data_IF_028915946955
#
_entry.id   IF_028915946955
#
_cell.length_a   1.000
_cell.length_b   1.000
_cell.length_c   1.000
_cell.angle_alpha   90.00
_cell.angle_beta   90.00
_cell.angle_gamma   90.00
#
_symmetry.space_group_name_H-M   'P 1'
#
loop_
_entity.id
_entity.type
_entity.pdbx_description
1 polymer ?
#
# COMPACT_ATOMS: atom_id res chain seq x y z
N UNK A 1 -0.90 2.78 -2.28
CA UNK A 1 0.84 2.63 -2.00
C UNK A 1 1.66 3.22 -3.00
N UNK A 2 2.40 3.46 -3.35
CA UNK A 2 3.81 4.38 -3.72
C UNK A 2 4.77 3.63 -4.76
N UNK A 3 4.86 4.26 -5.63
CA UNK A 3 5.86 3.45 -6.40
C UNK A 3 6.64 4.71 -7.34
N UNK A 4 7.23 4.59 -8.62
CA UNK A 4 7.55 4.96 -9.77
C UNK A 4 6.12 4.64 -11.03
N UNK A 5 5.56 5.89 -11.69
CA UNK A 5 4.64 5.74 -12.71
C UNK A 5 5.84 5.12 -13.93
N UNK A 6 5.56 4.60 -14.92
CA UNK A 6 5.95 3.88 -16.37
C UNK A 6 6.76 5.28 -16.93
N UNK A 7 6.18 6.28 -17.02
CA UNK A 7 6.74 7.77 -17.61
C UNK A 7 8.42 8.28 -16.78
N UNK A 8 8.35 7.94 -15.43
CA UNK A 8 9.68 7.78 -14.86
C UNK A 8 10.67 7.48 -15.63
N UNK A 9 10.83 6.20 -16.39
CA UNK A 9 11.33 5.72 -17.14
C UNK A 9 11.47 5.79 -18.62
N UNK A 10 12.86 6.08 -18.91
CA UNK A 10 12.84 6.04 -20.79
C UNK A 10 12.35 4.76 -21.48
N UNK A 11 12.19 4.80 -22.44
CA UNK A 11 11.47 3.39 -23.49
C UNK A 11 12.49 2.64 -23.42
N UNK A 12 13.84 2.82 -23.82
CA UNK A 12 15.16 2.10 -23.64
C UNK A 12 15.54 1.49 -22.11
N UNK A 13 14.81 1.81 -21.04
CA UNK A 13 14.54 1.31 -19.59
C UNK A 13 13.42 0.43 -19.53
N UNK A 14 12.55 0.80 -20.02
CA UNK A 14 11.24 0.36 -20.00
C UNK A 14 11.69 -1.34 -20.69
N UNK A 15 12.23 -1.26 -21.93
CA UNK A 15 12.68 -2.01 -22.70
C UNK A 15 13.90 -3.02 -22.20
N UNK A 16 14.82 -2.37 -21.57
CA UNK A 16 15.61 -3.41 -20.59
C UNK A 16 14.58 -3.94 -19.68
N UNK A 17 13.64 -3.62 -18.95
CA UNK A 17 13.39 -3.86 -18.01
C UNK A 17 12.26 -5.44 -18.66
N UNK A 18 11.69 -5.30 -19.54
CA UNK A 18 10.55 -6.24 -20.24
C UNK A 18 11.06 -7.22 -20.27
N UNK A 19 12.02 -8.22 -20.17
CA UNK A 19 12.65 -9.54 -19.68
C UNK A 19 12.09 -10.28 -18.56
N UNK A 20 12.68 -8.73 -17.69
CA UNK A 20 12.23 -9.05 -15.89
C UNK A 20 11.01 -9.02 -15.67
N UNK A 21 10.07 -8.19 -16.70
CA UNK A 21 8.23 -8.21 -16.29
C UNK A 21 7.50 -9.58 -16.69
N UNK A 22 7.77 -11.00 -16.22
CA UNK A 22 7.17 -11.82 -16.45
C UNK A 22 5.57 -11.76 -17.30
N UNK A 23 5.74 -13.11 -18.28
CA UNK A 23 4.54 -12.90 -19.10
C UNK A 23 2.97 -13.08 -18.33
N UNK A 24 2.89 -11.30 -18.67
CA UNK A 24 1.15 -10.94 -17.67
C UNK A 24 0.14 -12.08 -18.03
N UNK A 25 0.43 -13.26 -18.77
CA UNK A 25 -0.91 -13.89 -19.04
C UNK A 25 -1.20 -15.38 -18.34
N UNK A 26 0.26 -15.64 -17.05
CA UNK A 26 -0.02 -17.16 -16.61
C UNK A 26 -0.14 -16.78 -14.89
N UNK A 27 -0.53 -15.69 -14.70
CA UNK A 27 -0.87 -15.48 -13.18
C UNK A 27 0.22 -14.74 -12.67
N UNK A 28 1.61 -14.94 -12.77
CA UNK A 28 2.95 -14.82 -12.23
C UNK A 28 2.62 -13.33 -11.78
N UNK A 29 2.95 -12.37 -10.68
CA UNK A 29 2.83 -11.38 -10.36
C UNK A 29 4.13 -10.88 -10.66
N UNK A 30 4.23 -10.03 -11.67
CA UNK A 30 5.79 -9.20 -12.08
C UNK A 30 6.85 -8.87 -11.35
N UNK A 31 7.79 -9.35 -11.20
CA UNK A 31 8.86 -9.22 -10.19
C UNK A 31 8.86 -7.36 -9.89
N UNK A 32 8.55 -6.52 -11.01
CA UNK A 32 8.66 -5.20 -10.64
C UNK A 32 7.57 -4.14 -10.51
N UNK A 33 6.42 -5.07 -11.03
CA UNK A 33 5.17 -3.95 -10.62
C UNK A 33 4.07 -4.42 -9.58
N UNK A 34 3.71 -3.91 -9.13
CA UNK A 34 2.47 -3.59 -8.05
C UNK A 34 1.36 -3.70 -8.20
N UNK A 35 1.42 -2.69 -9.49
CA UNK A 35 -0.22 -2.69 -10.60
C UNK A 35 0.37 -2.44 -12.40
N UNK A 36 -0.47 -2.37 -12.70
CA UNK A 36 -0.14 -2.12 -14.22
C UNK A 36 0.88 -0.88 -15.07
N UNK A 37 0.42 0.16 -14.12
CA UNK A 37 1.06 1.12 -13.82
C UNK A 37 2.24 2.04 -12.67
N UNK A 38 2.41 1.06 -11.95
CA UNK A 38 3.41 1.24 -10.97
C UNK A 38 4.62 0.11 -10.77
N UNK A 39 5.68 1.04 -10.87
CA UNK A 39 7.26 0.28 -11.06
C UNK A 39 7.96 0.36 -9.50
N UNK A 40 8.41 -0.77 -9.69
CA UNK A 40 9.46 -0.53 -8.05
C UNK A 40 8.35 0.25 -6.70
N UNK A 41 7.65 -0.44 -6.45
CA UNK A 41 7.15 0.31 -4.92
C UNK A 41 7.79 0.26 -3.79
N UNK A 42 7.33 0.93 -3.42
CA UNK A 42 8.84 1.40 -2.16
C UNK A 42 7.79 1.93 -0.75
N UNK A 43 6.65 2.32 -1.14
CA UNK A 43 5.80 2.67 0.54
C UNK A 43 4.18 1.81 -0.19
N UNK A 44 4.19 1.04 1.06
CA UNK A 44 2.42 0.91 1.60
C UNK A 44 2.24 1.30 2.81
N UNK A 45 0.70 1.75 2.42
CA UNK A 45 -0.17 1.98 3.49
C UNK A 45 -1.51 1.28 4.05
N UNK A 46 -1.81 0.45 4.89
CA UNK A 46 -2.85 -0.33 5.05
C UNK A 46 -3.49 0.26 6.23
N UNK A 47 -4.88 0.85 6.79
CA UNK A 47 -6.06 1.16 7.24
C UNK A 47 -6.92 -0.29 7.84
N UNK A 48 -6.68 -0.27 9.14
CA UNK A 48 -7.78 -1.49 9.04
C UNK A 48 -9.05 -0.97 10.90
N UNK A 49 -9.90 -1.11 11.00
CA UNK A 49 -10.44 -0.91 12.20
C UNK A 49 -10.73 -2.27 13.28
N UNK A 50 -10.00 -1.71 14.60
CA UNK A 50 -9.65 -2.57 15.56
C UNK A 50 -8.36 -3.51 16.02
N UNK A 51 -8.28 -3.63 16.69
CA UNK A 51 -6.82 -4.15 17.62
C UNK A 51 -6.17 -5.16 17.14
N UNK A 52 -7.23 -6.25 16.85
CA UNK A 52 -6.30 -7.39 16.09
C UNK A 52 -5.97 -6.98 14.34
N UNK A 53 -6.90 -6.08 14.19
CA UNK A 53 -6.56 -5.24 12.47
C UNK A 53 -4.84 -5.01 11.94
N UNK A 54 -4.83 -4.37 12.72
CA UNK A 54 -3.14 -3.99 12.53
C UNK A 54 -2.09 -5.17 12.80
N UNK A 55 -2.29 -5.98 13.44
CA UNK A 55 -1.47 -7.46 12.54
C UNK A 55 -1.63 -7.78 11.28
N UNK A 56 -3.09 -8.00 10.81
CA UNK A 56 -3.23 -8.14 9.30
C UNK A 56 -3.05 -6.98 8.35
N UNK A 57 -2.93 -5.96 8.72
CA UNK A 57 -2.29 -4.91 8.06
C UNK A 57 -0.85 -4.84 7.96
N UNK A 58 -0.09 -5.32 9.08
CA UNK A 58 1.34 -5.78 8.96
C UNK A 58 1.81 -6.75 8.29
N UNK A 59 1.05 -7.95 8.24
CA UNK A 59 1.19 -9.00 7.49
C UNK A 59 1.02 -8.38 6.13
N UNK A 60 -0.32 -8.38 5.24
CA UNK A 60 -0.26 -7.28 4.15
C UNK A 60 0.67 -6.68 3.68
N UNK A 61 1.30 -5.62 4.40
CA UNK A 61 1.92 -4.87 4.07
C UNK A 61 3.82 -5.21 4.05
N UNK A 62 3.54 -6.26 5.11
CA UNK A 62 5.27 -7.40 4.78
C UNK A 62 5.28 -8.19 3.81
N UNK A 63 4.13 -8.87 3.06
CA UNK A 63 3.85 -9.24 2.07
C UNK A 63 4.28 -8.27 0.58
N UNK A 64 3.85 -7.42 0.30
CA UNK A 64 4.34 -6.49 -0.69
C UNK A 64 5.14 -5.87 -1.02
N UNK A 65 6.00 -5.61 1.13
CA UNK A 65 7.04 -4.86 0.71
C UNK A 65 8.17 -6.24 0.57
N UNK A 66 7.75 -7.46 0.79
CA UNK A 66 9.02 -8.62 0.24
C UNK A 66 9.11 -8.45 -0.78
N UNK A 67 8.26 -8.26 -1.65
CA UNK A 67 7.71 -8.50 -3.36
C UNK A 67 8.67 -7.30 -4.07
N UNK A 68 8.43 -6.01 -3.52
CA UNK A 68 9.20 -5.02 -4.02
C UNK A 68 10.30 -4.87 -3.82
N UNK A 69 11.05 -5.51 -2.47
CA UNK A 69 12.79 -5.82 -2.12
C UNK A 69 12.78 -6.66 -3.03
N UNK A 70 12.72 -7.65 -2.91
CA UNK A 70 12.63 -8.92 -3.96
C UNK A 70 13.11 -8.22 -5.85
N UNK A 71 11.82 -7.27 -6.18
CA UNK A 71 12.19 -6.66 -7.37
C UNK A 71 13.68 -6.31 -7.42
N UNK A 72 13.97 -5.58 -6.37
CA UNK A 72 15.12 -4.47 -5.98
C UNK A 72 16.17 -5.53 -6.21
N UNK A 73 16.22 -6.11 -5.45
CA UNK A 73 17.65 -7.45 -5.37
C UNK A 73 17.71 -8.09 -6.93
N UNK A 74 16.67 -8.69 -7.48
CA UNK A 74 17.02 -9.64 -8.35
C UNK A 74 17.48 -8.26 -9.49
N UNK A 75 17.17 -7.01 -9.65
CA UNK A 75 17.78 -5.72 -10.45
C UNK A 75 18.92 -5.80 -10.09
N UNK A 76 19.38 -5.17 -8.77
CA UNK A 76 20.95 -5.56 -8.37
C UNK A 76 21.83 -7.01 -8.60
N UNK A 77 21.56 -8.04 -8.38
CA UNK A 77 21.98 -9.03 -9.32
C UNK A 77 22.29 -9.24 -10.33
N UNK A 78 21.27 -8.74 -11.89
CA UNK A 78 21.64 -8.85 -12.92
C UNK A 78 22.50 -7.99 -13.17
N UNK A 79 22.78 -7.02 -12.29
CA UNK A 79 24.04 -5.85 -12.73
C UNK A 79 25.36 -6.20 -12.01
N UNK A 80 25.33 -7.16 -10.69
CA UNK A 80 26.83 -7.49 -9.95
C UNK A 80 26.75 -6.43 -9.01
N UNK A 81 25.59 -5.74 -8.62
CA UNK A 81 25.73 -4.84 -7.37
C UNK A 81 24.78 -5.32 -6.04
N UNK A 82 24.81 -6.36 -5.25
CA UNK A 82 24.43 -6.68 -4.30
C UNK A 82 24.33 -6.25 -3.43
N UNK A 83 26.06 -5.90 -3.10
CA UNK A 83 26.36 -5.15 -2.24
C UNK A 83 25.73 -3.69 -1.59
N UNK A 84 25.08 -3.12 -2.72
CA UNK A 84 24.71 -2.08 -2.15
C UNK A 84 23.39 -1.99 -1.86
N UNK A 85 22.58 -2.82 -1.90
CA UNK A 85 21.55 -3.39 -1.50
C UNK A 85 21.28 -4.29 0.03
N UNK A 86 22.26 -5.09 -0.13
CA UNK A 86 22.53 -5.63 1.08
C UNK A 86 22.12 -4.68 2.66
N UNK A 87 21.09 -5.40 3.21
CA UNK A 87 21.15 -4.94 4.88
C UNK A 87 20.28 -3.45 4.51
N UNK A 88 20.37 -2.63 3.54
CA UNK A 88 19.98 -1.53 3.09
C UNK A 88 18.37 -1.58 3.20
N UNK A 89 17.27 -0.44 4.03
CA UNK A 89 15.90 0.05 3.77
C UNK A 89 15.80 0.13 2.37
N UNK A 90 14.75 -0.34 1.53
CA UNK A 90 14.43 -0.31 0.31
C UNK A 90 13.13 0.28 -0.33
N UNK A 91 12.38 -0.19 0.77
CA UNK A 91 10.93 0.02 1.21
C UNK A 91 10.49 0.44 2.73
N UNK A 92 9.40 1.20 2.81
CA UNK A 92 8.60 1.04 4.02
C UNK A 92 7.10 0.63 4.21
N UNK A 93 6.40 0.38 5.27
CA UNK A 93 5.41 0.18 5.18
C UNK A 93 4.41 1.10 6.45
N UNK A 94 3.56 1.53 6.14
CA UNK A 94 2.75 2.01 7.15
C UNK A 94 1.36 1.03 7.57
N UNK A 95 1.40 0.94 8.92
CA UNK A 95 0.15 0.29 9.24
C UNK A 95 -1.00 1.14 10.15
N UNK A 96 -1.96 1.94 9.86
CA UNK A 96 -2.82 2.14 11.18
C UNK A 96 -4.21 1.95 10.98
N UNK A 97 -4.84 2.58 12.41
CA UNK A 97 -5.98 2.82 12.43
C UNK A 97 -6.48 3.68 12.78
N UNK A 98 -8.02 3.68 13.80
CA UNK A 98 -8.57 4.94 14.61
C UNK A 98 -7.42 5.61 15.48
N UNK A 99 -6.26 4.94 16.46
CA UNK A 99 -5.79 6.16 16.95
C UNK A 99 -4.37 5.61 16.85
N UNK A 100 -4.10 4.53 16.32
CA UNK A 100 -2.41 4.07 16.43
C UNK A 100 -1.76 3.87 14.88
N UNK A 101 -0.66 3.83 14.99
CA UNK A 101 0.35 4.23 13.87
C UNK A 101 1.51 2.84 13.88
N UNK A 102 1.57 2.39 12.68
CA UNK A 102 2.86 1.39 13.07
C UNK A 102 4.09 1.74 11.79
N UNK A 103 5.35 1.85 12.01
CA UNK A 103 6.17 2.58 10.42
C UNK A 103 6.78 1.75 10.65
N UNK A 104 7.13 0.77 9.21
CA UNK A 104 8.36 -0.22 9.20
C UNK A 104 9.02 -0.08 8.10
N UNK A 105 10.79 -0.29 7.94
CA UNK A 105 11.89 -0.08 7.12
C UNK A 105 12.10 -1.87 6.43
N UNK A 106 11.69 -2.14 5.20
CA UNK A 106 11.99 -3.57 4.66
C UNK A 106 13.25 -3.58 3.97
N UNK A 107 14.03 -4.36 4.54
CA UNK A 107 15.38 -4.64 3.82
C UNK A 107 15.70 -5.94 3.40
N UNK A 108 16.54 -6.68 2.78
CA UNK A 108 17.06 -7.96 2.51
C UNK A 108 19.01 -7.70 3.28
N UNK A 109 18.65 -9.50 3.28
CA UNK A 109 20.16 -10.25 3.51
C UNK A 109 20.60 -10.74 2.81
N UNK A 110 21.30 -10.48 1.91
CA UNK A 110 22.17 -11.47 0.85
C UNK A 110 23.09 -11.85 1.54
N UNK A 111 23.24 -13.19 1.23
CA UNK A 111 24.53 -14.49 1.71
C UNK A 111 24.73 -15.30 0.03
N UNK A 112 25.47 -15.15 -0.56
CA UNK A 112 25.65 -15.92 -1.72
C UNK A 112 24.27 -15.60 -2.89
N UNK A 113 24.00 -16.75 -2.70
CA UNK A 113 22.82 -16.77 -3.71
C UNK A 113 21.16 -16.80 -2.66
N UNK A 114 21.49 -16.44 -1.75
CA UNK A 114 20.19 -16.97 -0.80
C UNK A 114 19.98 -15.43 -0.23
N UNK A 115 19.00 -14.78 -0.50
CA UNK A 115 18.18 -14.24 0.05
C UNK A 115 16.91 -13.91 0.97
N UNK A 116 17.11 -13.18 1.96
CA UNK A 116 16.16 -13.43 3.34
C UNK A 116 15.77 -12.10 3.52
N UNK A 117 14.63 -11.76 3.37
CA UNK A 117 13.53 -10.36 3.91
C UNK A 117 13.26 -9.94 5.09
N UNK A 118 13.82 -9.24 5.97
CA UNK A 118 13.25 -8.40 6.73
C UNK A 118 12.30 -7.32 7.31
N UNK A 119 11.84 -6.92 7.93
CA UNK A 119 11.11 -5.47 8.79
C UNK A 119 11.97 -5.33 9.55
N UNK A 120 12.13 -4.17 9.71
CA UNK A 120 12.84 -3.39 10.70
C UNK A 120 11.69 -2.24 11.43
N UNK A 121 11.06 -2.24 12.49
CA UNK A 121 9.83 -1.57 13.35
C UNK A 121 10.96 0.21 13.43
N UNK A 122 10.39 1.16 12.42
CA UNK A 122 11.01 2.52 12.95
C UNK A 122 10.28 3.54 13.65
N UNK A 123 9.10 3.03 13.90
CA UNK A 123 8.06 3.67 15.22
C UNK A 123 6.75 3.05 14.92
N UNK A 124 6.54 3.13 16.38
CA UNK A 124 4.70 2.85 16.84
C UNK A 124 4.61 3.77 17.88
N UNK A 125 3.49 4.51 17.46
CA UNK A 125 2.69 5.19 18.66
C UNK A 125 1.37 5.46 18.54
N UNK A 126 0.34 5.86 19.57
CA UNK A 126 -0.96 6.00 19.48
C UNK A 126 -1.11 7.68 19.31
N UNK A 127 -2.01 7.99 17.98
CA UNK A 127 -1.62 10.01 17.54
C UNK A 127 -2.83 10.21 18.22
N UNK A 128 -3.81 10.05 19.21
CA UNK A 128 -4.66 10.45 19.52
C UNK A 128 -4.16 10.94 20.93
N UNK A 129 -2.82 10.23 21.60
CA UNK A 129 -2.27 10.43 23.41
C UNK A 129 -2.26 12.20 23.40
N UNK A 130 -2.10 12.71 24.35
CA UNK A 130 -1.11 13.82 24.74
C UNK A 130 -2.18 15.03 23.53
N UNK A 131 -3.33 14.81 23.65
CA UNK A 131 -3.71 15.93 22.75
C UNK A 131 -3.78 15.91 21.23
N UNK A 132 -3.05 15.02 20.89
CA UNK A 132 -2.53 14.78 19.42
C UNK A 132 -1.22 15.21 19.35
N UNK A 133 -0.27 14.87 20.15
CA UNK A 133 0.88 15.25 19.97
C UNK A 133 1.58 14.88 18.50
N UNK A 134 1.17 13.27 18.45
CA UNK A 134 1.87 12.76 17.44
C UNK A 134 1.15 12.69 15.80
N UNK A 135 0.51 13.41 15.74
CA UNK A 135 -1.28 13.93 14.70
C UNK A 135 -0.50 13.71 13.63
N UNK A 136 0.71 14.39 13.22
CA UNK A 136 1.83 14.86 12.18
C UNK A 136 2.95 13.58 12.09
N UNK A 137 3.22 13.07 12.52
CA UNK A 137 4.39 12.21 12.69
C UNK A 137 4.77 11.10 11.31
N UNK A 138 3.18 10.60 11.40
CA UNK A 138 3.24 9.62 10.17
C UNK A 138 3.16 10.46 8.74
N UNK A 139 2.45 12.11 8.39
CA UNK A 139 2.47 12.36 7.32
C UNK A 139 4.24 13.33 7.16
N UNK A 140 4.30 13.41 8.24
CA UNK A 140 6.02 14.02 8.18
C UNK A 140 6.92 12.99 7.40
N UNK A 141 6.86 11.75 7.97
CA UNK A 141 7.88 10.51 7.86
C UNK A 141 7.27 10.08 6.00
N UNK A 142 5.67 10.02 5.75
CA UNK A 142 6.18 9.76 4.61
C UNK A 142 6.49 10.73 3.75
N UNK A 143 6.59 12.51 4.20
CA UNK A 143 6.84 13.31 3.23
C UNK A 143 8.21 13.45 3.16
N UNK A 144 8.89 13.24 4.08
CA UNK A 144 10.50 12.67 4.03
C UNK A 144 10.79 11.48 2.97
N UNK A 145 10.27 10.52 2.97
CA UNK A 145 9.99 9.46 2.16
C UNK A 145 10.50 10.24 1.15
N UNK A 146 9.31 10.84 0.50
CA UNK A 146 9.10 11.33 -1.30
C UNK A 146 10.08 12.12 -1.03
N UNK A 147 10.17 13.17 -0.38
CA UNK A 147 11.27 14.14 -0.38
C UNK A 147 12.64 13.97 -0.62
N UNK A 148 12.95 13.02 0.42
CA UNK A 148 14.86 12.86 1.04
C UNK A 148 15.17 11.92 0.13
N UNK A 149 14.57 10.46 0.61
CA UNK A 149 14.25 9.29 0.21
C UNK A 149 14.42 8.56 -1.08
N UNK A 150 13.45 9.32 -1.59
CA UNK A 150 12.96 8.62 -2.83
C UNK A 150 13.57 8.95 -4.04
N UNK A 151 13.75 10.11 -4.13
CA UNK A 151 15.01 10.53 -5.05
C UNK A 151 16.51 9.66 -5.56
N UNK A 152 16.96 9.69 -3.90
CA UNK A 152 18.16 8.90 -3.92
C UNK A 152 17.79 7.21 -4.47
N UNK A 153 16.87 6.73 -4.12
CA UNK A 153 16.56 5.66 -4.46
C UNK A 153 15.84 5.33 -5.93
N UNK A 154 15.54 5.95 -6.31
CA UNK A 154 15.33 6.36 -7.64
C UNK A 154 16.75 6.59 -8.40
N UNK A 155 17.70 7.40 -8.42
CA UNK A 155 18.86 7.55 -9.10
C UNK A 155 19.44 6.45 -8.87
N UNK A 156 19.58 5.31 -7.62
CA UNK A 156 19.86 3.88 -8.12
C UNK A 156 19.83 2.94 -8.34
N UNK A 157 18.36 3.01 -8.42
CA UNK A 157 17.09 1.99 -9.51
C UNK A 157 17.92 2.32 -11.26
N UNK A 158 17.47 3.64 -11.59
CA UNK A 158 17.95 4.23 -12.73
C UNK A 158 19.32 3.61 -13.11
N UNK A 159 20.56 3.60 -12.08
CA UNK A 159 21.90 3.61 -12.45
C UNK A 159 21.77 2.03 -12.61
N UNK A 160 21.44 1.07 -12.19
CA UNK A 160 21.00 0.02 -12.16
C UNK A 160 21.09 -1.09 -13.64
N UNK A 161 19.47 0.13 -13.84
CA UNK A 161 19.11 -0.36 -15.12
C UNK A 161 19.62 0.03 -16.71
N UNK A 162 20.16 1.20 -16.47
CA UNK A 162 21.32 1.18 -17.52
C UNK A 162 21.90 0.62 -17.94
N UNK A 163 22.88 -0.08 -16.72
CA UNK A 163 23.68 -1.22 -16.98
C UNK A 163 23.11 -2.56 -17.02
N UNK A 164 21.75 -2.65 -17.52
CA UNK A 164 21.70 -4.07 -17.74
C UNK A 164 22.17 -4.20 -18.74
N UNK A 165 22.65 -5.77 -19.30
CA UNK A 165 22.86 -6.04 -20.62
C UNK A 165 21.12 -6.05 -21.64
N UNK A 166 21.49 -5.78 -22.71
CA UNK A 166 20.67 -5.87 -24.10
C UNK A 166 19.89 -7.55 -23.89
N UNK A 167 20.90 -8.29 -23.87
CA UNK A 167 20.52 -9.94 -23.71
C UNK A 167 20.25 -10.63 -22.44
N UNK A 168 19.31 -10.75 -21.60
CA UNK A 168 19.40 -11.74 -20.67
C UNK A 168 18.47 -13.02 -20.27
N UNK A 169 18.69 -13.83 -20.34
CA UNK A 169 17.67 -14.97 -20.12
C UNK A 169 17.50 -15.13 -18.52
N UNK A 170 16.74 -15.44 -17.97
CA UNK A 170 16.25 -15.55 -16.49
C UNK A 170 15.50 -16.29 -16.01
N UNK A 171 16.36 -17.55 -15.57
CA UNK A 171 15.78 -18.43 -14.45
C UNK A 171 15.66 -17.99 -12.94
N UNK A 172 14.41 -17.41 -12.94
CA UNK A 172 14.21 -16.86 -11.34
C UNK A 172 13.19 -18.08 -10.68
N UNK A 173 13.50 -18.76 -9.43
CA UNK A 173 12.76 -20.11 -9.01
C UNK A 173 11.42 -19.38 -8.23
N UNK A 174 10.17 -20.03 -8.80
CA UNK A 174 9.32 -19.36 -7.75
C UNK A 174 9.01 -19.61 -6.44
N UNK A 175 8.59 -18.03 -5.78
CA UNK A 175 8.23 -18.11 -4.51
C UNK A 175 7.57 -19.47 -4.27
N UNK A 176 8.09 -20.40 -3.45
CA UNK A 176 7.20 -21.54 -2.78
C UNK A 176 6.31 -21.42 -2.29
N UNK A 177 5.41 -21.54 -2.48
CA UNK A 177 3.35 -21.78 -2.02
C UNK A 177 3.57 -22.11 -1.06
N UNK A 178 4.14 -21.70 0.47
CA UNK A 178 3.98 -21.53 1.39
C UNK A 178 3.40 -20.85 2.37
N UNK A 179 2.40 -20.48 1.76
CA UNK A 179 1.13 -19.96 2.48
C UNK A 179 0.15 -19.37 1.32
N UNK A 180 -1.36 -20.35 1.84
CA UNK A 180 -2.23 -20.37 1.49
C UNK A 180 -3.08 -18.98 1.29
N UNK A 181 -2.96 -18.19 0.84
CA UNK A 181 -3.50 -17.03 0.72
C UNK A 181 -3.86 -16.06 -0.75
N UNK A 182 -3.29 -16.85 -1.71
CA UNK A 182 -3.69 -16.66 -3.01
C UNK A 182 -5.16 -15.75 -3.61
N UNK A 183 -5.99 -16.21 -2.67
CA UNK A 183 -6.81 -16.52 -3.12
C UNK A 183 -8.08 -14.93 -2.25
N UNK A 184 -6.90 -14.27 -1.14
CA UNK A 184 -7.68 -13.03 -0.98
C UNK A 184 -7.19 -11.66 -1.67
N UNK A 185 -6.43 -11.87 -2.49
CA UNK A 185 -5.55 -10.86 -3.09
C UNK A 185 -6.72 -10.31 -4.51
N UNK A 186 -7.80 -11.06 -4.91
CA UNK A 186 -8.96 -10.18 -5.75
C UNK A 186 -9.69 -9.69 -5.32
N UNK A 187 -10.19 -9.47 -4.14
CA UNK A 187 -11.16 -8.87 -3.15
C UNK A 187 -10.41 -7.71 -2.80
N UNK A 188 -9.38 -7.20 -2.24
CA UNK A 188 -8.53 -6.17 -2.38
C UNK A 188 -8.36 -5.17 -3.18
N UNK A 189 -8.11 -5.67 -4.59
CA UNK A 189 -8.48 -4.57 -5.38
C UNK A 189 -9.26 -4.16 -5.50
N UNK A 190 -10.77 -4.53 -5.67
CA UNK A 190 -11.95 -3.68 -5.97
C UNK A 190 -12.20 -3.03 -5.18
N UNK A 191 -11.83 -2.91 -3.23
CA UNK A 191 -12.45 -2.00 -2.69
C UNK A 191 -12.10 -0.95 -2.65
N UNK A 192 -11.43 -0.07 -3.88
CA UNK A 192 -11.03 1.41 -4.23
C UNK A 192 -12.18 2.09 -4.96
N UNK A 193 -12.98 1.32 -5.25
CA UNK A 193 -13.86 2.12 -6.34
C UNK A 193 -14.91 3.02 -5.29
N UNK A 194 -15.77 2.84 -3.79
CA UNK A 194 -16.62 3.40 -3.20
C UNK A 194 -16.29 4.04 -2.11
N UNK A 195 -16.00 5.54 -2.32
CA UNK A 195 -16.29 6.16 -1.52
C UNK A 195 -16.45 7.74 -2.19
N UNK A 196 -17.22 7.47 -2.84
CA UNK A 196 -17.77 9.38 -3.29
C UNK A 196 -19.60 8.90 -4.03
N UNK A 197 -20.39 9.16 -3.36
CA UNK A 197 -21.84 9.31 -3.50
C UNK A 197 -22.96 10.19 -2.55
N UNK A 198 -22.74 10.74 -2.54
CA UNK A 198 -23.75 11.88 -1.98
C UNK A 198 -25.10 11.30 -2.47
N UNK A 199 -25.84 11.51 -1.54
CA UNK A 199 -27.54 11.47 -1.22
C UNK A 199 -28.07 11.92 -2.19
N UNK A 200 -28.45 12.03 -3.58
CA UNK A 200 -29.48 12.24 -4.12
C UNK A 200 -30.55 12.15 -3.73
N UNK A 201 -31.41 13.90 -3.69
CA UNK A 201 -32.94 13.22 -3.27
C UNK A 201 -33.50 12.83 -4.64
N UNK A 202 -34.04 11.78 -4.49
CA UNK A 202 -35.06 11.03 -5.59
C UNK A 202 -36.83 11.34 -5.20
N UNK A 203 -36.94 12.45 -5.53
CA UNK A 203 -38.59 13.12 -5.30
C UNK A 203 -39.95 11.53 -5.78
N UNK A 204 -40.73 12.29 -4.33
CA UNK A 204 -42.23 10.94 -5.22
C UNK A 204 -42.90 10.99 -6.21
N UNK A 205 -43.27 9.58 -6.47
CA UNK A 205 -44.80 9.32 -7.38
C UNK A 205 -44.53 8.17 -7.23
N UNK A 206 -45.81 7.37 -7.55
CA UNK A 206 -46.99 7.04 -6.80
C UNK A 206 -48.13 6.22 -7.23
N UNK A 207 -48.06 5.18 -6.09
CA UNK A 207 -49.16 4.33 -6.70
C UNK A 207 -50.34 3.65 -5.77
N UNK A 208 -51.71 4.66 -5.65
CA UNK A 208 -52.80 4.46 -5.28
C UNK A 208 -53.00 3.59 -3.95
N UNK A 209 -53.62 4.29 -3.28
CA UNK A 209 -55.30 4.10 -2.52
C UNK A 209 -55.71 2.83 -1.61
N UNK A 210 -55.96 3.41 -0.59
CA UNK A 210 -57.58 2.83 0.12
C UNK A 210 -57.82 2.96 1.67
N UNK A 211 -58.17 3.64 1.81
CA UNK A 211 -59.60 4.09 2.83
C UNK A 211 -58.55 4.56 4.61
N UNK A 212 -58.55 5.39 4.85
CA UNK A 212 -59.76 5.95 6.00
C UNK A 212 -59.43 5.65 8.01
N UNK A 213 -59.22 6.12 8.40
CA UNK A 213 -59.86 6.78 9.22
C UNK A 213 -58.68 7.46 10.93
N UNK A 214 -59.47 9.09 11.02
CA UNK A 214 -59.40 9.18 12.74
C UNK A 214 -58.49 9.70 13.52
N UNK A 215 -58.17 11.02 13.22
CA UNK A 215 -57.68 12.07 14.64
C UNK A 215 -58.54 11.90 15.36
N UNK A 216 -58.27 12.01 16.51
CA UNK A 216 -58.15 13.41 17.13
C UNK A 216 -56.74 13.44 18.36
N UNK A 217 -55.95 14.55 18.70
CA UNK A 217 -56.58 15.88 19.13
C UNK A 217 -56.14 16.27 20.62
N UNK A 218 -56.08 17.34 20.64
CA UNK A 218 -55.04 17.88 22.02
C UNK A 218 -53.92 17.26 22.47
N UNK A 219 -52.64 18.18 23.24
CA UNK A 219 -52.56 19.95 23.45
C UNK A 219 -51.19 19.94 23.86
N UNK A 220 -51.08 20.85 23.97
CA UNK A 220 -49.71 21.94 24.04
C UNK A 220 -49.24 21.81 25.88
N UNK A 221 -48.40 21.77 25.83
CA UNK A 221 -47.48 22.37 27.40
C UNK A 221 -46.36 22.53 27.21
N UNK A 222 -46.39 24.22 28.12
CA UNK A 222 -44.88 24.74 27.90
C UNK A 222 -44.35 24.49 29.04
N UNK A 223 -43.10 24.69 29.15
CA UNK A 223 -42.33 24.38 30.63
C UNK A 223 -41.42 25.81 31.39
N UNK A 224 -42.46 26.20 32.35
CA UNK A 224 -41.91 26.90 33.71
C UNK A 224 -40.62 27.10 33.66
N UNK A 225 -40.39 28.48 33.24
CA UNK A 225 -39.08 29.44 33.76
C UNK A 225 -39.13 29.33 35.94
N UNK A 226 -37.48 29.08 36.38
CA UNK A 226 -37.96 29.33 37.51
C UNK A 226 -36.97 30.95 37.84
N UNK A 227 -37.61 31.39 38.94
CA UNK A 227 -37.01 33.07 38.69
C UNK A 227 -35.99 32.77 40.11
N UNK A 228 -34.88 33.49 39.69
CA UNK A 228 -34.42 34.81 40.33
C UNK A 228 -35.11 35.99 40.56
#
# INVERSE_FOLDING_TARGET
MGGFRRDAFTENQLAKLSPFIGDFITGDQSFFMATYYMYFPFLTCEVKCGAAALDIADRQNAHSMTLAVRGIVELFRAVKREDKVNRKILAFSVSHDHQSVRIYGHYPVITGKDTKYYRHPIRNFVFTELDGKEKWTAYRFTKNVYDTWMPKHFENIYSAINQLPSELNFDVPPLSEATGLSQDLGNLMQSDVSCASLPDERGSQSSNAGQQAVTPGTSFSEPKRRKG
#
